data_IF_742733930418
#
_entry.id   IF_742733930418
#
_cell.length_a   1.000
_cell.length_b   1.000
_cell.length_c   1.000
_cell.angle_alpha   90.00
_cell.angle_beta   90.00
_cell.angle_gamma   90.00
#
_symmetry.space_group_name_H-M   'P 1'
#
loop_
_entity.id
_entity.type
_entity.pdbx_description
1 polymer ?
#
# COMPACT_ATOMS: atom_id res chain seq x y z
N UNK A 1 27.29 6.19 -4.32
CA UNK A 1 25.87 6.35 -5.20
C UNK A 1 26.29 6.20 -6.46
N UNK A 2 25.28 5.35 -7.38
CA UNK A 2 25.64 5.84 -8.81
C UNK A 2 25.75 6.92 -9.60
N UNK A 3 26.47 7.60 -10.22
CA UNK A 3 26.07 8.77 -10.93
C UNK A 3 24.32 8.82 -11.71
N UNK A 4 23.92 10.37 -11.66
CA UNK A 4 22.87 10.62 -11.97
C UNK A 4 22.33 9.34 -13.86
N UNK A 5 23.89 9.22 -14.22
CA UNK A 5 23.97 8.70 -16.20
C UNK A 5 23.77 7.42 -16.03
N UNK A 6 24.33 6.87 -14.76
CA UNK A 6 24.40 5.51 -14.43
C UNK A 6 22.99 5.31 -14.09
N UNK A 7 22.14 6.08 -13.28
CA UNK A 7 21.07 5.33 -12.48
C UNK A 7 20.38 5.39 -13.88
N UNK A 8 19.95 6.23 -14.80
CA UNK A 8 19.18 6.37 -15.74
C UNK A 8 19.58 5.60 -17.06
N UNK A 9 20.71 4.93 -17.42
CA UNK A 9 21.46 3.51 -17.97
C UNK A 9 20.36 2.20 -17.28
N UNK A 10 20.49 2.45 -15.89
CA UNK A 10 20.51 1.59 -15.45
C UNK A 10 18.64 0.82 -15.05
N UNK A 11 18.11 1.69 -15.33
CA UNK A 11 16.13 2.00 -14.76
C UNK A 11 15.53 2.19 -16.02
N UNK A 12 15.98 3.02 -16.83
CA UNK A 12 14.81 3.31 -18.58
C UNK A 12 14.51 1.84 -19.17
N UNK A 13 13.47 1.72 -19.58
CA UNK A 13 12.87 0.69 -20.23
C UNK A 13 12.84 -0.84 -19.48
N UNK A 14 13.43 -0.83 -18.17
CA UNK A 14 13.36 -1.45 -17.07
C UNK A 14 11.55 -2.25 -17.29
N UNK A 15 11.32 -3.30 -17.02
CA UNK A 15 10.08 -4.28 -16.28
C UNK A 15 9.85 -3.79 -15.10
N UNK A 16 8.65 -3.59 -15.12
CA UNK A 16 8.13 -3.26 -13.43
C UNK A 16 6.97 -3.99 -12.91
N UNK A 17 7.52 -4.80 -12.08
CA UNK A 17 6.13 -5.29 -11.09
C UNK A 17 5.17 -4.76 -9.77
N UNK A 18 4.64 -4.82 -9.20
CA UNK A 18 4.34 -5.11 -7.88
C UNK A 18 5.15 -6.24 -7.23
N UNK A 19 4.75 -5.66 -6.01
CA UNK A 19 4.88 -6.85 -4.94
C UNK A 19 4.34 -8.13 -5.03
N UNK A 20 2.89 -8.08 -5.35
CA UNK A 20 2.00 -9.11 -5.76
C UNK A 20 2.51 -9.86 -6.76
N UNK A 21 3.35 -9.77 -7.89
CA UNK A 21 3.89 -9.72 -9.30
C UNK A 21 2.91 -9.48 -10.70
N UNK A 22 2.29 -8.74 -10.09
CA UNK A 22 1.50 -8.05 -11.86
C UNK A 22 2.64 -7.18 -12.50
N UNK A 23 2.54 -7.10 -13.66
CA UNK A 23 3.65 -6.55 -14.84
C UNK A 23 2.53 -5.06 -14.34
N UNK A 24 3.39 -4.12 -14.15
CA UNK A 24 2.91 -2.26 -14.13
C UNK A 24 3.51 -1.98 -15.50
N UNK A 25 4.45 -2.69 -16.28
CA UNK A 25 4.83 -1.69 -17.58
C UNK A 25 6.02 -1.74 -17.31
N UNK A 26 6.98 -0.55 -18.00
CA UNK A 26 8.11 -0.21 -18.33
C UNK A 26 8.47 1.05 -17.85
N UNK A 27 9.82 1.09 -16.96
CA UNK A 27 10.02 2.82 -16.74
C UNK A 27 10.32 3.54 -17.97
N UNK A 28 9.84 5.11 -18.55
CA UNK A 28 9.94 5.72 -19.66
C UNK A 28 10.28 7.30 -18.81
N UNK A 29 10.56 7.17 -17.79
CA UNK A 29 11.06 8.39 -17.34
C UNK A 29 11.79 8.31 -15.49
N UNK A 30 12.56 9.38 -14.95
CA UNK A 30 13.28 9.53 -13.92
C UNK A 30 12.59 10.88 -12.93
N UNK A 31 12.06 10.63 -12.46
CA UNK A 31 12.04 12.25 -11.36
C UNK A 31 12.92 12.75 -10.59
N UNK A 32 13.20 13.48 -10.80
CA UNK A 32 14.39 14.06 -9.75
C UNK A 32 14.29 15.53 -8.87
N UNK A 33 14.56 15.88 -8.08
CA UNK A 33 14.82 16.81 -7.26
C UNK A 33 15.44 18.09 -8.02
N UNK A 34 15.30 19.47 -7.87
CA UNK A 34 16.41 20.39 -8.44
C UNK A 34 17.95 19.93 -7.60
N UNK A 35 18.00 19.30 -7.30
CA UNK A 35 19.53 19.23 -6.57
C UNK A 35 19.99 17.97 -7.75
N UNK A 36 18.84 17.22 -8.07
CA UNK A 36 19.10 16.14 -9.54
C UNK A 36 19.30 14.69 -8.40
N UNK A 37 18.77 14.29 -7.25
CA UNK A 37 18.57 13.12 -6.35
C UNK A 37 17.71 12.51 -7.44
N UNK A 38 16.85 11.13 -7.19
CA UNK A 38 16.12 10.43 -7.70
C UNK A 38 15.17 10.53 -6.61
N UNK A 39 13.41 11.54 -7.06
CA UNK A 39 12.51 11.19 -6.18
C UNK A 39 11.32 9.92 -6.46
N UNK A 40 11.67 9.61 -7.97
CA UNK A 40 11.15 8.41 -8.70
C UNK A 40 11.18 8.15 -9.76
N UNK A 41 9.79 7.53 -10.71
CA UNK A 41 10.00 6.64 -11.79
C UNK A 41 8.71 6.79 -12.42
N UNK A 42 8.52 7.51 -13.63
CA UNK A 42 7.33 7.18 -14.27
C UNK A 42 7.22 6.21 -15.55
N UNK A 43 6.56 5.53 -14.98
CA UNK A 43 6.06 4.13 -15.38
C UNK A 43 5.28 4.45 -16.25
N UNK A 44 5.33 3.67 -17.97
CA UNK A 44 4.11 3.24 -18.76
C UNK A 44 3.78 2.02 -19.04
N UNK A 45 2.86 1.85 -18.28
CA UNK A 45 1.43 1.13 -18.02
C UNK A 45 0.45 0.47 -19.52
N UNK A 46 -0.20 -0.40 -19.34
CA UNK A 46 -0.90 -0.67 -21.05
C UNK A 46 -1.94 0.52 -21.04
N UNK A 47 -2.71 1.00 -22.48
CA UNK A 47 -2.85 1.91 -23.08
C UNK A 47 -2.51 3.25 -22.87
N UNK A 48 -1.28 3.01 -22.46
CA UNK A 48 -0.73 4.70 -22.37
C UNK A 48 -0.71 5.29 -20.92
N UNK A 49 -1.29 5.07 -20.68
CA UNK A 49 -1.37 5.09 -18.64
C UNK A 49 0.48 5.50 -18.02
N UNK A 50 0.41 6.85 -18.00
CA UNK A 50 1.58 6.72 -16.94
C UNK A 50 1.43 7.39 -15.50
N UNK A 51 2.09 6.17 -14.68
CA UNK A 51 2.03 5.94 -13.05
C UNK A 51 2.92 6.16 -13.02
N UNK A 52 3.22 7.05 -11.70
CA UNK A 52 4.25 8.10 -10.97
C UNK A 52 4.16 6.83 -10.01
N UNK A 53 5.76 6.61 -9.26
CA UNK A 53 6.05 5.83 -8.60
C UNK A 53 7.20 6.25 -7.91
N UNK A 54 6.98 6.86 -6.50
CA UNK A 54 7.86 7.34 -5.54
C UNK A 54 9.09 6.40 -5.12
N UNK A 55 10.51 7.23 -5.12
CA UNK A 55 11.74 6.49 -4.82
C UNK A 55 11.43 5.36 -3.38
N UNK A 56 10.60 5.98 -2.32
CA UNK A 56 10.53 5.18 -1.35
C UNK A 56 9.34 3.17 -1.61
N UNK A 57 8.69 4.05 -2.73
CA UNK A 57 8.09 2.18 -3.34
C UNK A 57 8.91 1.59 -3.77
N UNK A 58 9.91 1.86 -4.82
CA UNK A 58 11.07 1.12 -5.57
C UNK A 58 11.72 0.23 -5.06
N UNK A 59 11.71 -1.20 -5.15
CA UNK A 59 12.93 -2.19 -4.92
C UNK A 59 13.59 -2.49 -6.02
N UNK A 60 15.18 -2.64 -5.87
CA UNK A 60 15.65 -2.78 -7.05
C UNK A 60 16.21 -4.04 -7.13
N UNK A 61 15.73 -5.16 -7.90
CA UNK A 61 16.50 -6.60 -8.08
C UNK A 61 17.25 -6.63 -9.58
N UNK A 62 18.07 -7.64 -9.13
CA UNK A 62 18.90 -7.62 -10.79
C UNK A 62 18.37 -7.27 -11.85
N UNK A 63 17.03 -8.36 -11.69
CA UNK A 63 16.39 -8.05 -13.07
C UNK A 63 14.79 -7.77 -13.23
N UNK A 64 14.47 -7.20 -12.25
CA UNK A 64 12.87 -6.35 -12.43
C UNK A 64 12.98 -5.20 -11.41
N UNK A 65 11.99 -4.13 -11.80
CA UNK A 65 12.00 -3.19 -10.80
C UNK A 65 10.42 -3.91 -9.92
N UNK A 66 10.50 -3.43 -8.79
CA UNK A 66 9.50 -3.73 -7.98
C UNK A 66 8.88 -2.63 -7.38
N UNK A 67 7.60 -2.47 -7.40
CA UNK A 67 6.72 -1.00 -6.60
C UNK A 67 5.43 -2.02 -5.84
N UNK A 68 5.66 -1.14 -4.47
CA UNK A 68 5.16 -1.52 -3.11
C UNK A 68 4.19 -0.37 -2.86
N UNK A 69 2.81 -0.99 -3.14
CA UNK A 69 1.77 0.21 -3.06
C UNK A 69 1.89 1.11 -1.90
N UNK A 70 1.48 2.54 -1.97
CA UNK A 70 1.67 3.93 -1.44
C UNK A 70 0.96 3.16 0.20
N UNK A 71 -0.23 2.85 -0.04
CA UNK A 71 -0.87 2.54 1.43
C UNK A 71 -0.34 1.32 2.13
N UNK A 72 0.82 0.73 1.81
CA UNK A 72 1.26 -0.61 2.55
C UNK A 72 2.36 0.16 3.40
N UNK A 73 3.30 1.26 2.52
CA UNK A 73 4.76 1.89 3.21
C UNK A 73 3.78 3.09 4.31
N UNK A 74 2.33 3.89 3.62
CA UNK A 74 1.92 4.67 4.97
C UNK A 74 1.14 4.21 5.97
N UNK A 75 1.06 2.78 5.60
CA UNK A 75 0.26 2.12 6.91
C UNK A 75 1.57 1.96 7.92
N UNK A 76 2.73 1.55 7.42
CA UNK A 76 3.82 1.75 8.82
C UNK A 76 4.39 2.84 9.18
N UNK A 77 4.52 4.19 8.49
CA UNK A 77 4.61 5.06 9.02
C UNK A 77 3.51 5.61 10.08
N UNK A 78 2.51 5.49 9.63
CA UNK A 78 1.21 6.00 10.71
C UNK A 78 1.36 5.29 12.29
N UNK A 79 1.48 3.84 12.13
CA UNK A 79 1.60 2.82 13.16
C UNK A 79 2.62 3.61 14.06
N UNK A 80 3.89 3.16 13.44
CA UNK A 80 4.89 4.13 13.97
C UNK A 80 5.01 5.11 14.97
N UNK A 81 4.23 6.57 13.81
CA UNK A 81 4.34 7.77 14.28
C UNK A 81 3.19 7.69 15.43
N UNK A 82 2.22 6.94 15.55
CA UNK A 82 0.95 6.99 16.61
C UNK A 82 1.11 6.45 17.71
N UNK A 83 2.24 5.65 17.52
CA UNK A 83 2.69 4.48 18.25
C UNK A 83 4.02 5.70 19.54
N UNK A 84 4.84 6.01 18.80
CA UNK A 84 5.99 6.98 19.49
C UNK A 84 5.35 8.02 20.00
N UNK A 85 4.20 8.52 19.09
CA UNK A 85 3.05 9.76 20.20
C UNK A 85 2.46 9.49 21.34
N UNK A 86 1.79 8.35 21.14
CA UNK A 86 1.57 7.68 23.17
C UNK A 86 2.46 7.41 23.81
N UNK A 87 3.81 6.86 23.09
CA UNK A 87 4.83 6.91 24.25
C UNK A 87 5.21 8.52 24.94
N UNK A 88 5.40 9.40 24.05
CA UNK A 88 5.93 10.66 24.32
C UNK A 88 4.55 11.18 25.58
N UNK A 89 3.33 11.28 24.71
CA UNK A 89 2.25 11.20 26.29
C UNK A 89 2.44 10.54 27.22
N UNK A 90 2.69 9.55 27.75
CA UNK A 90 2.73 8.91 28.46
C UNK A 90 4.29 8.92 29.55
N UNK A 91 5.23 9.11 28.82
CA UNK A 91 6.79 9.98 29.23
C UNK A 91 6.50 11.37 29.95
N UNK A 92 5.44 12.01 29.40
CA UNK A 92 5.23 13.09 29.48
C UNK A 92 4.11 13.50 31.14
N UNK A 93 3.49 12.51 31.09
CA UNK A 93 2.28 12.24 32.29
C UNK A 93 3.52 12.26 33.44
N UNK A 94 3.98 10.69 33.05
CA UNK A 94 5.23 10.38 34.40
C UNK A 94 6.54 11.88 34.53
N UNK A 95 6.88 12.54 34.38
CA UNK A 95 7.34 13.99 34.10
C UNK A 95 6.71 15.02 35.12
N UNK A 96 5.29 14.84 35.06
CA UNK A 96 4.33 15.25 35.69
C UNK A 96 4.17 15.10 37.28
N UNK A 97 4.21 13.54 36.94
CA UNK A 97 3.94 12.85 38.16
C UNK A 97 5.29 12.82 39.36
N UNK A 98 5.76 12.62 38.46
CA UNK A 98 7.56 13.39 39.44
C UNK A 98 7.89 14.58 39.62
N UNK A 99 6.92 15.35 39.49
CA UNK A 99 7.15 16.69 39.65
C UNK A 99 8.48 17.59 38.79
N UNK A 100 9.08 16.93 38.16
CA UNK A 100 10.13 17.14 36.80
C UNK A 100 9.63 18.47 36.05
N UNK A 101 8.96 18.49 35.90
CA UNK A 101 8.21 19.85 34.73
C UNK A 101 7.23 21.02 35.31
N UNK A 102 6.88 21.93 35.45
CA UNK A 102 5.63 22.66 35.62
C UNK A 102 4.59 22.55 35.10
N UNK A 103 3.64 22.80 35.88
CA UNK A 103 1.86 22.58 34.88
C UNK A 103 1.68 23.43 34.07
N UNK A 104 2.25 24.48 33.94
CA UNK A 104 1.96 25.10 33.07
C UNK A 104 3.08 24.78 31.74
N UNK A 105 3.88 24.23 31.67
CA UNK A 105 4.90 23.68 30.62
C UNK A 105 3.93 22.49 29.79
N UNK A 106 3.38 21.74 31.44
CA UNK A 106 3.49 20.37 31.39
C UNK A 106 1.59 20.68 30.08
N UNK A 107 1.25 21.65 30.46
CA UNK A 107 -0.12 21.52 29.87
C UNK A 107 -0.35 21.94 28.73
N UNK A 108 0.82 23.07 27.91
CA UNK A 108 1.27 23.42 26.82
C UNK A 108 1.50 22.50 25.88
N UNK A 109 2.67 21.64 26.49
CA UNK A 109 3.74 20.40 25.95
C UNK A 109 2.51 19.21 25.17
N UNK A 110 1.25 18.90 25.93
CA UNK A 110 0.33 17.91 26.30
C UNK A 110 -0.34 18.61 25.50
N UNK A 111 -0.75 19.67 25.12
CA UNK A 111 -1.19 20.40 23.78
C UNK A 111 -1.33 20.28 22.79
N UNK A 112 -0.13 20.48 22.17
CA UNK A 112 0.94 20.37 21.29
C UNK A 112 0.62 18.49 20.74
N UNK A 113 1.47 17.56 21.50
CA UNK A 113 1.45 16.56 21.49
C UNK A 113 -0.13 15.69 21.10
N UNK A 114 -1.04 15.88 21.38
CA UNK A 114 -2.88 15.81 21.66
C UNK A 114 -3.12 16.59 20.12
N UNK A 115 -3.20 17.66 19.40
CA UNK A 115 -3.32 18.54 18.28
C UNK A 115 -2.07 17.20 17.41
N UNK A 116 -1.32 17.28 17.27
CA UNK A 116 -0.40 16.21 16.43
C UNK A 116 -0.94 15.21 16.28
N UNK A 117 -1.65 14.11 17.46
CA UNK A 117 -1.73 12.99 17.30
C UNK A 117 -3.18 12.72 16.85
N UNK A 118 -4.28 14.20 17.21
CA UNK A 118 -5.20 14.32 16.02
C UNK A 118 -5.14 14.30 14.83
N UNK A 119 -4.07 14.91 14.47
CA UNK A 119 -4.36 14.91 12.81
C UNK A 119 -3.85 13.88 12.15
N UNK A 120 -2.63 12.92 12.69
CA UNK A 120 -2.68 11.86 12.54
C UNK A 120 -3.40 10.34 12.77
N UNK A 121 -4.43 10.73 13.57
CA UNK A 121 -5.11 10.01 13.63
C UNK A 121 -6.57 9.98 12.43
N UNK A 122 -6.78 11.33 12.26
CA UNK A 122 -7.11 11.91 10.71
C UNK A 122 -6.95 10.91 9.76
N UNK A 123 -5.55 11.21 9.45
CA UNK A 123 -4.71 10.80 8.39
C UNK A 123 -4.96 9.63 8.26
N UNK A 124 -4.81 8.12 9.40
CA UNK A 124 -4.58 7.17 9.51
C UNK A 124 -6.64 6.85 8.79
N UNK A 125 -7.69 7.27 9.42
CA UNK A 125 -9.00 7.25 9.32
C UNK A 125 -8.78 7.37 7.85
N UNK A 126 -8.25 8.34 7.11
CA UNK A 126 -8.53 8.23 5.49
C UNK A 126 -7.76 7.26 5.06
N UNK A 127 -7.06 7.03 5.05
CA UNK A 127 -5.98 5.60 5.02
C UNK A 127 -7.02 4.69 4.81
N UNK A 128 -7.31 4.40 5.89
CA UNK A 128 -8.31 3.03 6.17
C UNK A 128 -9.30 3.14 5.22
N UNK A 129 -10.08 4.21 5.03
CA UNK A 129 -11.23 4.69 4.11
C UNK A 129 -10.54 4.32 2.54
N UNK A 130 -9.47 4.98 2.06
CA UNK A 130 -8.70 4.35 0.74
C UNK A 130 -8.77 3.00 0.93
N UNK A 131 -8.08 1.99 1.49
CA UNK A 131 -7.69 0.86 1.33
C UNK A 131 -9.03 -0.01 1.51
N UNK A 132 -10.30 0.64 2.57
CA UNK A 132 -11.25 0.05 2.35
C UNK A 132 -12.11 -0.33 0.74
N UNK A 133 -11.79 0.94 0.64
CA UNK A 133 -12.40 1.18 -1.04
C UNK A 133 -11.90 0.52 -2.12
N UNK A 134 -10.68 0.01 -1.86
CA UNK A 134 -9.47 -0.38 -2.80
C UNK A 134 -9.85 -2.11 -3.06
N UNK A 135 -9.80 -2.31 -1.27
CA UNK A 135 -10.39 -4.04 -0.88
C UNK A 135 -11.54 -4.40 -1.34
N UNK A 136 -12.63 -2.99 -1.66
CA UNK A 136 -14.31 -3.79 -2.19
C UNK A 136 -13.95 -3.95 -3.55
N UNK A 137 -12.97 -3.01 -4.20
CA UNK A 137 -12.83 -3.04 -5.69
C UNK A 137 -11.97 -4.58 -5.76
N UNK A 138 -11.06 -5.07 -5.37
CA UNK A 138 -9.98 -6.02 -5.27
C UNK A 138 -11.54 -7.46 -5.21
N UNK A 139 -11.97 -7.01 -4.23
CA UNK A 139 -13.19 -8.59 -3.55
C UNK A 139 -14.35 -8.51 -4.83
N UNK A 140 -14.29 -7.09 -5.32
CA UNK A 140 -15.66 -7.70 -6.75
C UNK A 140 -14.68 -8.26 -7.71
N UNK A 141 -13.58 -8.26 -8.34
CA UNK A 141 -12.74 -8.72 -9.37
C UNK A 141 -12.86 -9.75 -9.13
N UNK A 142 -12.41 -10.57 -7.79
CA UNK A 142 -12.04 -11.92 -7.45
C UNK A 142 -13.31 -12.62 -7.61
N UNK A 143 -14.43 -12.37 -7.18
CA UNK A 143 -15.75 -12.42 -7.11
C UNK A 143 -16.19 -12.61 -8.87
N UNK A 144 -16.22 -11.71 -9.68
CA UNK A 144 -16.12 -12.02 -11.33
C UNK A 144 -15.35 -12.95 -11.58
N UNK A 145 -14.21 -13.08 -11.69
CA UNK A 145 -13.32 -13.86 -12.26
C UNK A 145 -13.27 -15.43 -11.64
N UNK A 146 -13.73 -15.28 -10.38
CA UNK A 146 -14.14 -16.99 -9.75
C UNK A 146 -15.72 -17.29 -10.46
N UNK A 147 -16.63 -16.33 -10.72
CA UNK A 147 -18.06 -17.21 -11.11
C UNK A 147 -16.97 -17.49 -13.06
N UNK A 148 -16.63 -16.47 -13.59
CA UNK A 148 -16.49 -17.01 -15.24
C UNK A 148 -15.40 -18.22 -15.01
N UNK A 149 -14.87 -18.38 -13.38
CA UNK A 149 -13.82 -19.88 -14.02
C UNK A 149 -14.88 -20.99 -13.41
N UNK A 150 -15.48 -20.62 -12.65
CA UNK A 150 -16.73 -21.93 -11.99
C UNK A 150 -17.93 -22.20 -13.74
N UNK A 151 -18.30 -21.16 -14.40
CA UNK A 151 -18.56 -20.79 -15.31
C UNK A 151 -18.13 -22.12 -16.52
N UNK A 152 -17.19 -21.68 -16.82
CA UNK A 152 -16.03 -22.85 -17.96
C UNK A 152 -15.83 -24.00 -17.00
N UNK A 153 -16.19 -24.24 -15.52
CA UNK A 153 -15.76 -25.64 -15.42
C UNK A 153 -17.26 -26.34 -16.08
N UNK A 154 -18.54 -25.82 -15.46
CA UNK A 154 -19.76 -25.90 -15.31
C UNK A 154 -20.07 -26.24 -16.97
N UNK A 155 -19.57 -25.87 -17.84
CA UNK A 155 -19.95 -25.45 -19.43
C UNK A 155 -19.17 -27.19 -20.08
N UNK A 156 -17.74 -27.27 -19.44
CA UNK A 156 -16.95 -28.51 -20.11
C UNK A 156 -17.46 -29.77 -19.21
N UNK A 157 -18.46 -29.50 -17.85
CA UNK A 157 -18.96 -30.76 -17.52
C UNK A 157 -20.45 -31.01 -17.68
N UNK A 158 -20.88 -30.33 -18.98
CA UNK A 158 -22.01 -29.75 -19.56
C UNK A 158 -22.18 -30.70 -20.78
N UNK A 159 -20.87 -30.61 -21.31
CA UNK A 159 -20.54 -31.15 -22.40
C UNK A 159 -20.27 -30.02 -23.65
N UNK A 160 -20.65 -28.79 -23.05
CA UNK A 160 -20.71 -27.06 -24.24
C UNK A 160 -19.64 -26.92 -23.96
N UNK A 161 -18.15 -27.15 -23.42
CA UNK A 161 -16.77 -26.63 -23.38
C UNK A 161 -15.75 -27.87 -23.85
N UNK A 162 -14.97 -28.10 -24.50
CA UNK A 162 -14.07 -29.07 -24.38
C UNK A 162 -12.97 -28.99 -23.38
N UNK A 163 -11.71 -30.00 -23.29
CA UNK A 163 -11.03 -29.85 -22.58
C UNK A 163 -9.65 -28.50 -22.51
N UNK A 164 -9.29 -28.54 -23.86
CA UNK A 164 -8.66 -28.28 -24.40
C UNK A 164 -8.66 -26.15 -23.73
N UNK A 165 -10.27 -25.81 -24.42
CA UNK A 165 -10.84 -24.59 -23.87
C UNK A 165 -10.65 -24.40 -22.77
N UNK A 166 -11.07 -25.40 -21.68
CA UNK A 166 -11.35 -25.29 -20.09
C UNK A 166 -9.93 -25.06 -19.18
N UNK A 167 -8.84 -25.77 -20.31
CA UNK A 167 -7.49 -25.23 -19.71
C UNK A 167 -7.13 -24.11 -20.12
N UNK A 168 -7.43 -23.96 -21.17
CA UNK A 168 -6.77 -21.96 -21.56
C UNK A 168 -8.05 -21.05 -20.87
N UNK A 169 -9.25 -21.27 -20.92
CA UNK A 169 -9.29 -20.06 -19.63
C UNK A 169 -8.87 -20.01 -18.02
N UNK A 170 -8.40 -21.46 -17.69
CA UNK A 170 -7.49 -21.72 -16.23
C UNK A 170 -6.59 -21.13 -16.51
N UNK A 171 -5.67 -21.41 -17.52
CA UNK A 171 -4.51 -20.36 -17.40
C UNK A 171 -4.78 -18.92 -17.97
N UNK A 172 -5.76 -18.86 -18.11
CA UNK A 172 -5.93 -17.00 -18.68
C UNK A 172 -6.59 -16.36 -16.84
N UNK A 173 -6.87 -17.08 -16.19
CA UNK A 173 -7.86 -16.71 -14.93
C UNK A 173 -7.19 -17.28 -13.91
N UNK A 174 -6.70 -18.19 -13.97
CA UNK A 174 -5.49 -18.25 -12.80
C UNK A 174 -4.52 -17.49 -11.85
N UNK A 175 -3.62 -16.79 -13.59
CA UNK A 175 -2.31 -16.10 -13.09
C UNK A 175 -3.28 -14.43 -12.55
N UNK A 176 -4.31 -14.38 -12.71
CA UNK A 176 -5.05 -13.18 -12.55
C UNK A 176 -5.82 -12.90 -11.16
N UNK A 177 -5.77 -14.17 -11.06
CA UNK A 177 -6.59 -14.51 -9.67
C UNK A 177 -5.28 -14.09 -8.19
N UNK A 178 -4.23 -14.76 -8.77
CA UNK A 178 -3.37 -15.11 -7.17
C UNK A 178 -2.76 -13.39 -6.80
N UNK A 179 -2.47 -12.50 -7.56
CA UNK A 179 -2.10 -11.33 -7.31
C UNK A 179 -3.37 -10.13 -6.98
N UNK A 180 -4.24 -10.82 -7.28
CA UNK A 180 -5.37 -10.16 -6.23
C UNK A 180 -5.66 -10.91 -4.82
N UNK A 181 -5.92 -11.85 -4.93
CA UNK A 181 -5.97 -12.46 -3.49
C UNK A 181 -4.85 -11.98 -2.35
N UNK A 182 -3.73 -12.22 -3.13
CA UNK A 182 -2.53 -11.74 -2.30
C UNK A 182 -2.83 -10.05 -1.51
N UNK A 183 -2.84 -9.35 -2.85
CA UNK A 183 -3.33 -7.61 -2.24
C UNK A 183 -4.63 -7.57 -1.37
N UNK A 184 -5.53 -8.50 -1.29
CA UNK A 184 -7.09 -8.18 -0.73
C UNK A 184 -6.50 -9.44 0.61
N UNK A 185 -5.37 -9.82 1.00
CA UNK A 185 -4.99 -10.49 1.82
C UNK A 185 -4.63 -9.37 2.95
N UNK A 186 -3.16 -8.85 2.44
CA UNK A 186 -2.50 -7.51 2.84
C UNK A 186 -3.16 -6.76 3.26
N UNK A 187 -4.69 -6.17 2.09
CA UNK A 187 -5.26 -5.17 2.87
C UNK A 187 -6.12 -5.10 4.35
N UNK A 188 -6.70 -6.87 3.94
CA UNK A 188 -7.38 -7.20 5.27
C UNK A 188 -6.55 -6.91 6.19
N UNK A 189 -5.43 -7.52 6.11
CA UNK A 189 -4.12 -7.72 7.41
C UNK A 189 -4.27 -6.20 8.10
N UNK A 190 -3.93 -5.25 6.95
CA UNK A 190 -3.41 -4.15 7.46
C UNK A 190 -4.15 -2.78 8.30
N UNK A 191 -5.33 -3.10 7.47
CA UNK A 191 -6.18 -2.16 7.87
C UNK A 191 -6.66 -2.86 9.31
N UNK A 192 -6.52 -4.01 9.63
CA UNK A 192 -6.80 -4.56 11.28
C UNK A 192 -5.56 -3.90 11.95
N UNK A 193 -4.52 -4.21 11.85
CA UNK A 193 -3.27 -3.29 12.36
C UNK A 193 -3.80 -1.77 12.55
N UNK A 194 -4.06 -1.00 11.53
CA UNK A 194 -4.07 0.33 11.66
C UNK A 194 -5.16 0.64 12.83
N UNK A 195 -6.29 -0.15 12.25
CA UNK A 195 -7.52 -0.26 13.94
C UNK A 195 -6.95 -0.21 14.86
N UNK A 196 -6.77 -1.12 15.30
CA UNK A 196 -6.18 -1.66 16.41
C UNK A 196 -5.21 -0.16 17.38
N UNK A 197 -4.29 0.52 16.15
CA UNK A 197 -3.72 1.61 16.78
C UNK A 197 -4.28 2.90 16.28
N UNK A 198 -5.61 3.16 16.21
CA UNK A 198 -6.25 4.18 16.41
C UNK A 198 -6.80 4.10 18.10
N UNK A 199 -7.51 5.28 18.37
CA UNK A 199 -8.27 5.19 19.37
C UNK A 199 -9.55 4.26 19.11
N UNK A 200 -9.81 3.29 20.12
CA UNK A 200 -11.30 2.77 20.25
C UNK A 200 -11.95 3.38 19.83
N UNK A 201 -13.22 3.14 18.61
CA UNK A 201 -14.24 3.68 18.22
C UNK A 201 -14.91 3.57 19.57
N UNK A 202 -15.11 4.78 20.48
CA UNK A 202 -16.29 5.30 21.28
C UNK A 202 -17.39 4.78 20.59
N UNK A 203 -18.53 3.74 20.85
CA UNK A 203 -19.64 3.33 20.64
C UNK A 203 -20.29 4.24 21.16
N UNK A 204 -20.74 5.51 21.20
CA UNK A 204 -22.14 6.06 21.56
C UNK A 204 -23.14 5.03 21.33
N UNK A 205 -22.96 4.37 22.50
CA UNK A 205 -24.55 4.39 22.39
C UNK A 205 -25.31 4.56 23.76
#
# INVERSE_FOLDING_TARGET
>A
MLSPELETKALLGRGVTDIYGRLLGRVIGIERNPFGEMEGVQVEATGGIILTAKARQIALTPKTITISPEWKLESEDIISELTLLRKRVGALESLKDSREIDGEIYSELLESQKAGYMDKVKSASALVSSMRSRLAEITGQITSLTKYLVNAKLDHKSGELDEASLKLAQGSIEPSLRPLIAERNDLTASIKVVEQVLPAKVSIN
#
